data_IF_022945780682
#
_entry.id   IF_022945780682
#
_cell.length_a   1.000
_cell.length_b   1.000
_cell.length_c   1.000
_cell.angle_alpha   90.00
_cell.angle_beta   90.00
_cell.angle_gamma   90.00
#
_symmetry.space_group_name_H-M   'P 1'
#
loop_
_entity.id
_entity.type
_entity.pdbx_description
1 polymer ?
#
# COMPACT_ATOMS: atom_id res chain seq x y z
N UNK A 1 -34.59 15.43 1.74
CA UNK A 1 -33.59 14.46 2.06
C UNK A 1 -32.45 14.25 1.06
N UNK A 2 -31.29 14.40 1.89
CA UNK A 2 -29.99 14.47 1.34
C UNK A 2 -29.87 13.77 0.47
N UNK A 3 -29.14 13.85 -1.00
CA UNK A 3 -28.89 13.01 -2.01
C UNK A 3 -27.21 11.95 -1.32
N UNK A 4 -28.32 10.74 -0.79
CA UNK A 4 -27.67 9.72 -0.26
C UNK A 4 -26.37 9.26 -0.98
N UNK A 5 -25.51 9.54 -1.67
CA UNK A 5 -24.15 9.51 -2.67
C UNK A 5 -23.61 8.74 -1.98
N UNK A 6 -23.28 7.41 -2.11
CA UNK A 6 -22.87 6.29 -1.06
C UNK A 6 -21.12 6.94 -1.54
N UNK A 7 -20.37 6.12 0.04
CA UNK A 7 -18.45 6.90 -0.79
C UNK A 7 -17.97 5.79 -1.51
N UNK A 8 -17.18 6.17 -2.40
CA UNK A 8 -16.06 5.65 -2.87
C UNK A 8 -15.07 5.43 -2.47
N UNK A 9 -14.34 4.66 -1.96
CA UNK A 9 -12.97 4.21 -1.32
C UNK A 9 -11.78 4.44 -2.69
N UNK A 10 -10.93 5.25 -2.47
CA UNK A 10 -9.81 5.57 -2.97
C UNK A 10 -8.46 4.89 -2.26
N UNK A 11 -8.53 3.43 -2.23
CA UNK A 11 -7.39 2.51 -1.61
C UNK A 11 -5.82 2.69 -1.79
N UNK A 12 -5.31 3.97 -1.46
CA UNK A 12 -3.90 3.76 -1.45
C UNK A 12 -3.07 2.68 -1.01
N UNK A 13 -2.01 2.41 -1.86
CA UNK A 13 -0.82 1.13 -1.72
C UNK A 13 0.39 2.29 -1.81
N UNK A 14 1.09 1.54 -2.97
CA UNK A 14 2.33 2.22 -3.37
C UNK A 14 2.41 3.61 -4.38
N UNK A 15 0.91 3.63 -4.17
CA UNK A 15 0.75 4.96 -5.04
C UNK A 15 0.51 5.92 -4.69
N UNK A 16 1.53 6.82 -3.39
CA UNK A 16 1.19 7.91 -2.66
C UNK A 16 1.05 9.26 -3.63
N UNK A 17 0.18 9.36 -4.10
CA UNK A 17 0.19 10.38 -4.81
C UNK A 17 -0.67 10.93 -5.28
N UNK A 18 -1.01 12.19 -5.48
CA UNK A 18 -2.65 12.98 -6.01
C UNK A 18 -2.61 13.25 -7.66
N UNK A 19 -1.46 13.62 -7.87
CA UNK A 19 -1.02 14.10 -9.30
C UNK A 19 -0.65 12.18 -10.37
N UNK A 20 -1.50 12.88 -11.75
CA UNK A 20 -0.82 11.64 -12.71
C UNK A 20 -1.46 10.25 -11.76
N UNK A 21 -2.49 9.77 -11.23
CA UNK A 21 -3.18 8.77 -10.31
C UNK A 21 -4.59 8.59 -10.80
N UNK A 22 -4.65 7.31 -12.11
CA UNK A 22 -5.52 6.80 -12.54
C UNK A 22 -6.50 6.79 -12.29
N UNK A 23 -6.68 5.86 -11.00
CA UNK A 23 -7.11 5.27 -9.71
C UNK A 23 -8.10 6.12 -9.08
N UNK A 24 -7.22 7.57 -8.73
CA UNK A 24 -7.76 8.80 -8.20
C UNK A 24 -8.49 9.25 -8.98
N UNK A 25 -8.35 9.78 -10.03
CA UNK A 25 -8.73 10.29 -10.89
C UNK A 25 -10.37 9.26 -11.43
N UNK A 26 -10.41 8.43 -11.47
CA UNK A 26 -11.69 7.29 -11.93
C UNK A 26 -12.45 7.73 -10.41
N UNK A 27 -11.70 7.20 -8.97
CA UNK A 27 -12.95 7.83 -8.14
C UNK A 27 -13.26 8.94 -7.56
N UNK A 28 -12.11 10.09 -7.88
CA UNK A 28 -12.79 11.19 -8.18
C UNK A 28 -14.31 12.09 -9.36
N UNK A 29 -14.42 10.74 -10.25
CA UNK A 29 -15.76 11.28 -10.67
C UNK A 29 -16.88 9.92 -10.79
N UNK A 30 -16.26 9.34 -9.68
CA UNK A 30 -17.61 8.23 -9.38
C UNK A 30 -18.38 9.21 -8.58
N UNK A 31 -20.12 8.85 -8.49
CA UNK A 31 -20.62 10.00 -7.87
C UNK A 31 -20.76 9.45 -6.58
N UNK A 32 -19.90 9.69 -5.38
CA UNK A 32 -19.85 10.00 -4.12
C UNK A 32 -18.89 10.50 -3.16
N UNK A 33 -18.99 10.79 -2.04
CA UNK A 33 -17.72 11.50 -0.83
C UNK A 33 -16.45 10.70 -1.78
N UNK A 34 -15.36 10.74 -1.45
CA UNK A 34 -14.40 10.23 -1.62
C UNK A 34 -13.85 9.80 -0.26
N UNK A 35 -13.33 8.56 0.13
CA UNK A 35 -12.79 7.91 1.52
C UNK A 35 -11.25 7.50 0.70
N UNK A 36 -10.23 8.55 0.88
CA UNK A 36 -8.69 8.22 0.89
C UNK A 36 -8.47 7.17 2.28
N UNK A 37 -7.67 6.01 1.92
CA UNK A 37 -7.45 5.01 2.75
C UNK A 37 -6.34 4.01 2.40
N UNK A 38 -5.48 4.02 3.33
CA UNK A 38 -4.52 3.36 3.49
C UNK A 38 -4.37 2.52 4.53
N UNK A 39 -3.45 1.36 4.42
CA UNK A 39 -3.60 0.07 4.87
C UNK A 39 -2.43 -0.35 5.18
N UNK A 40 -1.64 -0.30 6.51
CA UNK A 40 -0.34 -1.08 6.76
C UNK A 40 -0.54 -2.59 6.50
N UNK A 41 -0.47 -3.37 5.89
CA UNK A 41 -0.24 -5.08 6.25
C UNK A 41 1.08 -5.89 5.88
N UNK A 42 1.31 -6.21 7.64
CA UNK A 42 2.48 -6.45 7.81
C UNK A 42 2.49 -8.07 7.16
N UNK A 43 1.29 -8.79 7.24
CA UNK A 43 1.19 -10.06 6.90
C UNK A 43 1.28 -10.66 5.59
N UNK A 44 0.71 -10.32 4.67
CA UNK A 44 0.31 -10.48 3.61
C UNK A 44 1.69 -10.79 2.75
N UNK A 45 2.69 -9.52 2.84
CA UNK A 45 3.94 -9.48 2.33
C UNK A 45 4.58 -10.52 2.31
N UNK A 46 4.27 -11.12 3.70
CA UNK A 46 5.43 -12.32 4.01
C UNK A 46 6.82 -11.98 4.31
N UNK A 47 7.59 -12.49 3.20
CA UNK A 47 9.77 -12.29 3.31
C UNK A 47 9.70 -10.41 2.04
N UNK A 48 8.48 -10.22 1.47
CA UNK A 48 8.84 -8.87 0.95
C UNK A 48 8.18 -7.75 2.05
N UNK A 49 7.98 -7.95 3.32
CA UNK A 49 7.74 -7.46 4.10
C UNK A 49 8.40 -5.56 4.40
N UNK A 50 8.36 -4.55 4.75
CA UNK A 50 9.30 -3.17 5.11
C UNK A 50 9.66 -3.62 6.07
N UNK A 51 11.07 -3.27 5.23
CA UNK A 51 12.64 -2.79 6.55
C UNK A 51 12.26 -1.39 7.12
N UNK A 52 13.14 -1.44 8.17
CA UNK A 52 12.73 0.10 8.76
C UNK A 52 13.06 1.02 7.97
N UNK A 53 14.38 1.51 7.53
CA UNK A 53 14.80 2.68 6.55
C UNK A 53 13.11 2.75 5.44
N UNK A 54 12.50 1.43 5.11
CA UNK A 54 11.35 1.57 4.20
C UNK A 54 10.43 2.37 5.05
N UNK A 55 9.91 1.88 5.66
CA UNK A 55 8.78 2.41 7.03
C UNK A 55 9.43 3.74 7.41
N UNK A 56 10.73 4.05 7.17
CA UNK A 56 10.65 5.22 7.36
C UNK A 56 10.32 6.74 6.35
N UNK A 57 10.29 5.93 5.42
CA UNK A 57 10.12 6.88 3.93
C UNK A 57 8.90 6.54 3.77
N UNK A 58 8.08 5.60 4.14
CA UNK A 58 6.39 5.47 3.79
C UNK A 58 5.58 6.18 5.22
N UNK A 59 6.50 6.51 6.01
CA UNK A 59 5.61 7.21 6.94
C UNK A 59 6.20 9.05 6.62
N UNK A 60 7.17 9.37 6.15
CA UNK A 60 7.38 10.44 5.65
C UNK A 60 6.19 10.88 4.67
N UNK A 61 6.62 10.03 3.27
CA UNK A 61 5.09 10.17 2.75
C UNK A 61 3.97 9.63 2.43
N UNK A 62 3.34 9.07 3.43
CA UNK A 62 2.22 9.20 4.26
C UNK A 62 1.60 10.56 5.04
N UNK A 63 2.58 11.31 5.38
CA UNK A 63 2.39 12.74 6.32
C UNK A 63 2.50 13.69 5.38
N UNK A 64 2.93 13.66 3.68
CA UNK A 64 2.62 14.68 3.07
C UNK A 64 1.82 14.66 2.06
N UNK A 65 0.95 13.16 2.06
CA UNK A 65 0.16 12.50 1.17
C UNK A 65 -1.49 13.47 2.27
N UNK A 66 -0.97 12.68 3.24
CA UNK A 66 -2.21 13.34 4.27
C UNK A 66 -2.86 15.24 4.21
N UNK A 67 -1.46 15.57 4.23
CA UNK A 67 -1.14 17.41 4.39
C UNK A 67 -1.69 18.07 2.58
N UNK A 68 -1.39 16.96 1.62
CA UNK A 68 -2.20 17.18 0.49
C UNK A 68 -3.72 16.77 0.30
N UNK A 69 -4.38 16.09 1.13
CA UNK A 69 -5.68 15.51 1.07
C UNK A 69 -6.28 16.42 2.70
N UNK A 70 -5.74 17.31 3.19
CA UNK A 70 -6.05 18.11 4.29
C UNK A 70 -6.62 17.76 5.45
N UNK A 71 -6.11 16.37 5.70
CA UNK A 71 -5.65 15.50 6.71
C UNK A 71 -6.67 14.38 6.75
N UNK A 72 -7.74 14.14 5.64
CA UNK A 72 -8.38 13.27 5.46
C UNK A 72 -8.08 12.10 4.90
N UNK A 73 -7.17 11.52 5.22
CA UNK A 73 -6.40 10.30 4.85
C UNK A 73 -6.64 9.26 6.00
N UNK A 74 -7.23 8.50 5.76
CA UNK A 74 -7.47 7.24 6.75
C UNK A 74 -6.32 6.00 6.88
N UNK A 75 -5.98 6.03 8.04
CA UNK A 75 -4.84 4.81 8.19
C UNK A 75 -5.24 3.89 9.15
N UNK A 76 -5.21 2.70 8.38
CA UNK A 76 -5.22 1.40 8.93
C UNK A 76 -4.12 0.74 9.06
N UNK A 77 -4.40 -0.36 10.18
CA UNK A 77 -2.98 -1.31 9.90
C UNK A 77 -3.44 -2.65 10.45
N UNK A 78 -3.01 -3.97 9.55
CA UNK A 78 -3.70 -5.59 10.21
C UNK A 78 -4.08 -6.05 8.75
N UNK A 79 -4.49 -6.84 8.60
CA UNK A 79 -4.68 -7.79 7.12
C UNK A 79 -5.85 -6.85 6.48
N UNK A 80 -5.03 -7.01 5.20
CA UNK A 80 -5.87 -6.39 4.63
C UNK A 80 -7.45 -6.63 4.22
N UNK A 81 -7.67 -7.31 3.78
CA UNK A 81 -9.14 -8.22 3.83
C UNK A 81 -10.41 -7.66 4.60
N UNK A 82 -9.26 -8.04 5.80
CA UNK A 82 -10.32 -7.84 7.04
C UNK A 82 -10.96 -6.65 7.64
N UNK A 83 -10.07 -5.44 7.49
CA UNK A 83 -9.91 -4.27 6.98
C UNK A 83 -10.83 -3.65 6.20
N UNK A 84 -11.08 -4.18 5.07
CA UNK A 84 -11.41 -3.83 3.71
C UNK A 84 -12.90 -4.17 4.15
N UNK A 85 -13.60 -4.91 4.20
CA UNK A 85 -14.66 -5.36 5.24
C UNK A 85 -15.58 -4.66 6.34
N UNK A 86 -14.43 -4.19 7.14
CA UNK A 86 -15.04 -3.19 8.14
C UNK A 86 -14.88 -2.16 7.54
N UNK A 87 -14.44 -1.45 6.82
CA UNK A 87 -14.50 0.03 6.20
C UNK A 87 -15.59 -0.25 5.33
N UNK A 88 -15.79 -1.68 4.13
CA UNK A 88 -17.47 -1.44 3.71
C UNK A 88 -18.35 -1.85 4.40
N UNK A 89 -18.39 -2.36 5.85
CA UNK A 89 -19.79 -2.32 6.72
C UNK A 89 -19.87 -0.99 7.54
N UNK A 90 -18.65 -0.37 7.74
CA UNK A 90 -18.89 0.86 8.24
C UNK A 90 -19.40 2.35 7.35
N UNK A 91 -19.05 2.21 6.14
CA UNK A 91 -19.10 3.45 4.86
C UNK A 91 -20.44 2.86 4.09
N UNK A 92 -21.01 1.78 3.77
CA UNK A 92 -21.59 1.12 2.67
C UNK A 92 -21.46 1.78 1.27
N UNK A 93 -19.91 1.63 1.25
CA UNK A 93 -19.24 2.86 0.13
C UNK A 93 -19.82 1.73 -1.06
N UNK A 94 -20.14 1.99 -2.15
CA UNK A 94 -20.37 1.87 -3.49
C UNK A 94 -19.41 1.18 -4.37
N UNK A 95 -18.02 1.29 -4.82
CA UNK A 95 -16.77 0.92 -4.89
C UNK A 95 -15.49 1.15 -4.22
N UNK A 96 -14.85 0.42 -4.48
CA UNK A 96 -13.24 0.26 -3.87
C UNK A 96 -12.24 1.10 -5.39
N UNK A 97 -11.36 1.46 -5.53
CA UNK A 97 -10.60 2.03 -6.80
C UNK A 97 -9.21 1.81 -6.19
N UNK A 98 -8.56 1.38 -6.81
CA UNK A 98 -7.13 1.07 -6.37
C UNK A 98 -5.90 1.00 -7.64
N UNK A 99 -4.46 1.56 -7.51
CA UNK A 99 -3.91 0.82 -8.83
C UNK A 99 -3.50 -0.30 -8.73
N UNK A 100 -3.01 -1.13 -9.77
CA UNK A 100 -3.00 -2.25 -10.32
C UNK A 100 -1.55 -2.68 -9.77
N UNK A 101 -1.46 -4.16 -9.08
CA UNK A 101 -0.48 -4.26 -8.67
C UNK A 101 0.33 -5.47 -9.45
N UNK A 102 1.40 -5.87 -9.34
CA UNK A 102 2.27 -6.83 -10.06
C UNK A 102 2.71 -8.01 -9.49
N UNK A 103 3.04 -7.43 -7.99
CA UNK A 103 3.51 -8.52 -6.64
C UNK A 103 2.91 -9.64 -6.29
N UNK A 104 3.81 -10.60 -6.31
CA UNK A 104 3.10 -12.27 -6.15
C UNK A 104 1.86 -12.06 -5.18
N UNK A 105 2.36 -11.47 -4.11
CA UNK A 105 1.36 -11.83 -2.71
C UNK A 105 0.40 -10.21 -3.01
N UNK A 106 0.39 -9.24 -3.99
CA UNK A 106 -0.53 -8.97 -3.65
C UNK A 106 -1.68 -10.00 -5.14
N UNK A 107 -1.37 -10.26 -6.01
CA UNK A 107 -2.34 -11.05 -6.69
C UNK A 107 -3.59 -11.54 -6.17
N UNK A 108 -2.24 -12.45 -5.01
CA UNK A 108 -3.52 -13.18 -4.26
C UNK A 108 -4.92 -12.63 -2.87
N UNK A 109 -4.25 -11.14 -2.63
CA UNK A 109 -4.66 -10.35 -2.07
C UNK A 109 -6.32 -9.43 -3.03
N UNK A 110 -5.71 -9.16 -3.94
CA UNK A 110 -6.52 -8.61 -4.94
C UNK A 110 -7.62 -9.84 -5.07
N UNK A 111 -7.38 -10.71 -5.69
CA UNK A 111 -8.28 -12.01 -5.63
C UNK A 111 -9.36 -12.30 -4.70
N UNK A 112 -8.54 -11.80 -3.58
CA UNK A 112 -9.43 -11.96 -2.21
C UNK A 112 -10.69 -10.63 -1.78
N UNK A 113 -10.15 -9.99 -2.16
CA UNK A 113 -11.05 -8.50 -2.35
C UNK A 113 -11.25 -8.32 -3.49
N UNK A 114 -11.38 -9.32 -4.54
CA UNK A 114 -12.40 -8.97 -5.48
C UNK A 114 -13.20 -10.15 -5.70
N UNK A 115 -13.42 -10.99 -4.87
CA UNK A 115 -14.49 -12.15 -4.30
C UNK A 115 -14.93 -11.21 -3.16
N UNK A 116 -14.75 -10.72 -2.09
CA UNK A 116 -15.18 -10.01 -1.25
C UNK A 116 -15.97 -9.19 -1.64
N UNK A 117 -15.42 -7.90 -2.40
CA UNK A 117 -16.55 -7.22 -3.51
C UNK A 117 -18.00 -7.69 -4.18
N UNK A 118 -17.34 -9.02 -4.58
CA UNK A 118 -18.45 -9.79 -5.46
C UNK A 118 -19.08 -9.91 -4.56
N UNK A 119 -18.84 -10.97 -3.21
CA UNK A 119 -19.78 -11.18 -2.59
C UNK A 119 -21.12 -10.26 -2.00
N UNK A 120 -20.48 -8.96 -1.95
CA UNK A 120 -21.18 -7.88 -1.21
C UNK A 120 -21.78 -7.10 -2.19
N UNK A 121 -21.84 -7.45 -3.60
CA UNK A 121 -22.00 -6.17 -5.01
C UNK A 121 -21.82 -4.84 -4.89
N UNK A 122 -20.20 -4.61 -4.17
CA UNK A 122 -19.32 -3.81 -4.09
C UNK A 122 -18.86 -3.28 -5.54
N UNK A 123 -18.14 -2.81 -6.24
CA UNK A 123 -17.81 -2.29 -7.55
C UNK A 123 -16.33 -2.57 -6.80
N UNK A 124 -15.17 -3.67 -7.43
CA UNK A 124 -13.95 -3.24 -7.13
C UNK A 124 -13.16 -3.14 -8.90
N UNK A 125 -12.60 -1.98 -8.38
CA UNK A 125 -11.60 -1.63 -10.10
C UNK A 125 -10.11 -1.02 -10.24
N UNK A 126 -9.43 -1.93 -10.51
CA UNK A 126 -8.13 -2.14 -10.28
C UNK A 126 -7.76 -0.79 -11.59
N UNK A 127 -6.71 -0.25 -11.88
CA UNK A 127 -6.35 1.15 -12.55
C UNK A 127 -5.34 0.53 -12.69
N UNK A 128 -4.72 0.63 -14.09
CA UNK A 128 -3.11 0.80 -14.73
C UNK A 128 -2.79 2.24 -14.52
N UNK A 129 -1.06 2.28 -14.02
CA UNK A 129 -0.39 3.94 -13.39
C UNK A 129 0.91 3.84 -12.55
N UNK A 130 1.23 2.31 -12.65
CA UNK A 130 2.52 2.02 -12.05
C UNK A 130 3.41 1.95 -13.17
N UNK A 131 3.02 1.76 -14.53
CA UNK A 131 3.83 1.25 -15.49
C UNK A 131 3.56 2.36 -16.30
N UNK A 132 4.63 2.33 -17.21
CA UNK A 132 4.40 3.18 -18.40
C UNK A 132 3.56 2.50 -19.60
N UNK A 133 3.87 1.16 -19.78
CA UNK A 133 3.03 -0.15 -20.54
C UNK A 133 2.50 -1.00 -19.46
N UNK A 134 1.08 -1.33 -19.46
CA UNK A 134 1.14 -2.55 -19.07
C UNK A 134 1.86 -3.89 -19.79
N UNK A 135 2.08 -5.07 -18.34
CA UNK A 135 2.97 -5.75 -18.94
C UNK A 135 2.63 -6.83 -20.10
N UNK A 136 1.10 -6.87 -20.17
CA UNK A 136 0.62 -7.16 -21.71
C UNK A 136 0.99 -6.76 -22.79
N UNK A 137 0.82 -5.22 -22.49
CA UNK A 137 0.94 -4.42 -23.57
C UNK A 137 2.55 -4.41 -24.71
N UNK A 138 3.51 -4.85 -24.32
CA UNK A 138 5.06 -5.11 -24.56
C UNK A 138 5.30 -6.65 -24.83
N UNK A 139 4.94 -7.50 -25.83
CA UNK A 139 5.20 -8.63 -26.21
C UNK A 139 6.33 -8.48 -27.44
N UNK A 140 6.93 -10.03 -27.81
CA UNK A 140 7.38 -9.85 -28.68
C UNK A 140 6.65 -10.50 -30.29
N UNK A 141 7.11 -10.31 -31.24
CA UNK A 141 6.53 -10.51 -32.52
C UNK A 141 5.27 -12.02 -32.23
N UNK A 142 6.27 -12.38 -31.37
CA UNK A 142 5.40 -13.96 -31.28
C UNK A 142 4.37 -14.13 -29.86
N UNK A 143 4.00 -12.87 -29.18
CA UNK A 143 3.13 -12.73 -28.35
C UNK A 143 3.92 -12.98 -26.89
N UNK A 144 5.30 -12.97 -26.95
CA UNK A 144 5.85 -13.77 -25.52
C UNK A 144 5.98 -12.86 -24.86
N UNK A 145 6.63 -12.57 -23.64
CA UNK A 145 7.46 -11.58 -23.08
C UNK A 145 8.72 -11.49 -23.08
N UNK A 146 9.14 -10.11 -23.63
CA UNK A 146 10.53 -10.40 -24.02
C UNK A 146 11.46 -10.77 -22.60
N UNK A 147 12.83 -11.76 -22.75
CA UNK A 147 12.97 -12.69 -22.12
C UNK A 147 14.54 -11.46 -21.99
N UNK A 148 15.18 -10.63 -22.82
CA UNK A 148 16.06 -9.35 -22.80
C UNK A 148 15.57 -8.26 -23.10
N UNK A 149 16.57 -7.50 -22.67
CA UNK A 149 16.13 -5.90 -22.61
C UNK A 149 15.52 -5.67 -24.38
N UNK A 150 14.53 -5.32 -24.68
CA UNK A 150 13.69 -5.06 -26.03
C UNK A 150 14.94 -3.87 -26.89
N UNK A 151 15.36 -4.38 -27.81
CA UNK A 151 16.11 -3.32 -28.42
C UNK A 151 15.51 -1.51 -28.51
N UNK A 152 16.67 -0.89 -27.76
CA UNK A 152 16.37 0.29 -28.16
C UNK A 152 15.38 1.10 -29.38
N UNK A 153 14.29 1.58 -29.14
CA UNK A 153 13.70 2.11 -29.94
C UNK A 153 12.19 1.08 -30.68
N UNK A 154 12.11 0.15 -30.36
CA UNK A 154 11.00 -0.56 -30.40
C UNK A 154 9.92 -0.76 -29.27
N UNK A 155 9.79 0.27 -28.45
CA UNK A 155 8.64 0.47 -27.68
C UNK A 155 7.14 0.47 -28.74
N UNK A 156 6.03 -0.24 -28.27
CA UNK A 156 4.92 0.08 -29.13
C UNK A 156 4.32 1.69 -28.65
N UNK A 157 4.74 2.41 -29.92
CA UNK A 157 4.21 3.38 -29.71
C UNK A 157 2.58 3.73 -30.05
N UNK A 158 2.00 3.01 -29.61
CA UNK A 158 0.29 2.52 -29.87
C UNK A 158 0.03 2.72 -28.53
N UNK A 159 0.81 2.11 -27.71
CA UNK A 159 0.68 2.11 -25.93
C UNK A 159 0.58 3.04 -25.12
N UNK A 160 1.37 4.36 -25.77
CA UNK A 160 1.24 5.52 -25.52
C UNK A 160 -0.26 5.99 -26.07
N UNK A 161 -0.71 5.28 -25.30
CA UNK A 161 -2.26 6.15 -25.29
C UNK A 161 -2.33 7.49 -24.21
N UNK A 162 -2.14 9.06 -24.48
CA UNK A 162 -2.02 9.85 -24.46
C UNK A 162 -3.61 10.07 -23.79
N UNK A 163 -3.51 9.61 -22.57
CA UNK A 163 -5.13 9.62 -21.57
C UNK A 163 -4.79 11.16 -21.93
N UNK A 164 -5.94 11.79 -22.31
CA UNK A 164 -5.40 13.22 -22.89
C UNK A 164 -5.37 14.26 -21.51
N UNK A 165 -4.29 15.00 -21.70
CA UNK A 165 -4.13 15.92 -20.59
C UNK A 165 -5.45 17.34 -21.21
N UNK A 166 -6.72 16.88 -20.96
CA UNK A 166 -7.89 17.57 -21.33
C UNK A 166 -8.90 17.24 -20.17
N UNK A 167 -7.66 17.63 -18.68
CA UNK A 167 -8.80 18.08 -17.60
C UNK A 167 -8.64 19.98 -17.40
N UNK A 168 -9.00 20.54 -18.64
CA UNK A 168 -9.56 21.99 -18.38
C UNK A 168 -9.73 22.18 -16.67
N UNK A 169 -8.98 22.95 -16.00
CA UNK A 169 -9.03 23.51 -14.15
C UNK A 169 -10.64 23.82 -14.34
N UNK A 170 -11.40 23.22 -14.25
CA UNK A 170 -12.60 23.19 -13.95
C UNK A 170 -13.64 23.39 -12.88
N UNK A 171 -13.47 24.48 -11.83
CA UNK A 171 -14.48 25.05 -10.65
C UNK A 171 -14.24 23.84 -9.59
N UNK A 172 -12.93 24.02 -9.03
CA UNK A 172 -13.08 24.01 -7.52
C UNK A 172 -13.61 25.87 -7.25
N UNK A 173 -14.92 25.74 -6.86
CA UNK A 173 -15.44 27.29 -6.33
C UNK A 173 -15.03 27.01 -4.86
N UNK A 174 -14.22 27.81 -4.03
CA UNK A 174 -14.18 28.32 -2.78
C UNK A 174 -15.34 29.21 -2.75
N UNK A 175 -16.43 28.18 -1.75
CA UNK A 175 -17.86 28.86 -1.31
C UNK A 175 -16.80 29.91 -0.56
N UNK A 176 -16.76 31.42 -0.21
CA UNK A 176 -16.48 31.96 0.11
C UNK A 176 -17.41 31.99 1.70
N UNK A 177 -17.01 31.70 2.45
CA UNK A 177 -17.68 32.48 4.10
C UNK A 177 -16.20 33.35 4.47
N UNK A 178 -17.25 34.50 4.26
CA UNK A 178 -17.09 35.68 4.65
C UNK A 178 -16.15 35.94 6.19
N UNK A 179 -15.49 35.83 6.52
CA UNK A 179 -14.35 36.46 8.05
C UNK A 179 -13.62 37.32 7.77
N UNK A 180 -14.12 38.40 8.59
CA UNK A 180 -13.21 39.32 8.59
C UNK A 180 -12.20 39.59 9.53
N UNK A 181 -11.21 39.54 9.19
CA UNK A 181 -9.93 40.08 10.32
C UNK A 181 -8.51 41.18 9.82
N UNK A 182 -9.01 42.41 9.68
CA UNK A 182 -8.22 43.38 9.99
C UNK A 182 -6.31 43.47 10.23
N UNK A 183 -5.81 43.05 9.58
CA UNK A 183 -4.34 43.40 10.06
C UNK A 183 -3.50 43.37 10.86
N UNK A 184 -2.35 42.53 11.13
CA UNK A 184 -1.63 42.89 12.27
C UNK A 184 -0.37 42.47 12.18
N UNK A 185 0.54 43.00 11.52
CA UNK A 185 2.04 43.15 11.26
C UNK A 185 2.81 41.34 10.99
N UNK A 186 4.06 41.56 10.52
CA UNK A 186 5.46 40.98 10.24
C UNK A 186 5.65 39.55 9.87
N UNK A 187 6.34 39.47 8.40
CA UNK A 187 6.49 38.75 8.08
C UNK A 187 8.11 38.57 8.70
N UNK A 188 8.55 37.23 9.18
CA UNK A 188 10.27 36.75 9.10
C UNK A 188 10.57 36.44 7.89
N UNK A 189 11.33 36.17 7.14
CA UNK A 189 11.52 34.73 6.55
C UNK A 189 12.49 34.09 7.14
N UNK A 190 12.36 32.45 6.83
CA UNK A 190 12.13 31.49 7.05
C UNK A 190 14.19 31.72 6.82
N UNK A 191 15.08 31.25 7.46
CA UNK A 191 16.56 31.11 7.07
C UNK A 191 16.35 29.63 5.92
N UNK A 192 17.31 29.92 5.30
CA UNK A 192 17.84 29.23 4.45
C UNK A 192 18.53 27.49 4.74
N UNK A 193 18.28 26.62 4.77
CA UNK A 193 19.08 25.62 4.78
C UNK A 193 19.94 25.34 4.80
N UNK A 194 21.34 26.25 5.45
CA UNK A 194 22.63 25.46 5.50
C UNK A 194 23.25 26.10 7.20
N UNK A 195 22.51 26.91 7.97
CA UNK A 195 22.61 27.24 9.23
C UNK A 195 21.79 26.48 10.68
N UNK A 196 21.17 25.25 9.91
CA UNK A 196 20.47 24.38 10.89
C UNK A 196 21.61 23.11 11.36
N UNK A 197 22.81 23.26 10.54
CA UNK A 197 24.27 22.38 11.03
C UNK A 197 25.21 22.79 11.86
N UNK A 198 24.78 23.75 12.25
CA UNK A 198 26.08 24.44 12.87
C UNK A 198 25.59 23.91 14.73
N UNK A 199 24.24 23.64 15.03
CA UNK A 199 23.81 23.71 16.63
C UNK A 199 24.03 22.37 17.29
N UNK A 200 23.83 21.22 16.44
CA UNK A 200 24.11 19.86 16.74
C UNK A 200 25.35 19.38 17.33
N UNK A 201 26.01 19.36 18.59
CA UNK A 201 27.36 18.77 19.08
C UNK A 201 27.42 17.60 18.49
N UNK A 202 28.66 17.52 17.98
CA UNK A 202 29.39 16.21 17.27
C UNK A 202 28.66 14.94 18.09
N UNK A 203 27.86 14.26 17.86
CA UNK A 203 27.60 12.75 18.26
C UNK A 203 29.44 12.01 18.43
N UNK A 204 29.18 11.64 19.95
CA UNK A 204 30.12 10.52 20.31
C UNK A 204 30.47 9.02 19.65
N UNK A 205 31.88 8.96 19.05
CA UNK A 205 32.63 8.19 17.92
C UNK A 205 32.13 6.71 18.92
N UNK A 206 30.98 5.63 18.19
CA UNK A 206 30.92 4.66 18.06
C UNK A 206 32.01 3.72 19.00
N UNK A 207 32.84 3.01 19.29
CA UNK A 207 33.65 2.21 19.34
C UNK A 207 33.44 1.41 18.89
N UNK A 208 34.26 0.27 17.80
CA UNK A 208 34.25 -1.01 16.86
C UNK A 208 34.05 -2.24 17.99
N UNK A 209 32.93 -3.16 17.79
CA UNK A 209 32.59 -3.92 18.35
C UNK A 209 34.01 -4.73 18.27
N UNK A 210 34.61 -5.89 19.50
CA UNK A 210 35.48 -6.16 19.57
C UNK A 210 34.92 -7.95 18.69
N UNK A 211 35.30 -8.45 17.84
CA UNK A 211 34.99 -10.06 17.81
C UNK A 211 35.51 -10.73 18.93
N UNK A 212 34.13 -11.73 19.03
CA UNK A 212 33.98 -12.94 20.39
C UNK A 212 34.89 -13.58 19.52
N UNK A 213 35.69 -14.70 20.27
CA UNK A 213 36.12 -15.78 20.12
C UNK A 213 35.49 -16.87 19.95
N UNK A 214 36.12 -17.54 18.75
CA UNK A 214 35.12 -19.03 18.54
C UNK A 214 35.76 -20.18 19.01
N UNK A 215 35.38 -20.87 19.68
CA UNK A 215 35.84 -21.74 20.60
C UNK A 215 35.40 -23.05 19.64
N UNK A 216 36.68 -23.62 18.85
CA UNK A 216 36.37 -24.89 18.55
C UNK A 216 36.75 -25.99 19.79
N UNK A 217 36.66 -27.41 19.18
CA UNK A 217 36.63 -28.74 20.12
C UNK A 217 35.82 -28.87 20.82
N UNK A 218 35.61 -30.51 21.18
CA UNK A 218 35.70 -31.25 20.60
C UNK A 218 34.52 -32.30 19.95
N UNK A 219 35.04 -33.99 19.97
CA UNK A 219 34.33 -35.07 18.85
C UNK A 219 33.46 -35.92 20.34
N UNK A 220 32.55 -36.52 19.72
CA UNK A 220 32.82 -38.16 20.28
C UNK A 220 31.46 -38.51 19.15
N UNK A 221 31.96 -39.96 18.54
CA UNK A 221 31.41 -41.04 18.62
C UNK A 221 29.87 -41.54 18.10
N UNK A 222 29.82 -42.16 16.98
CA UNK A 222 28.93 -42.91 16.36
C UNK A 222 28.65 -44.26 17.26
N UNK A 223 27.00 -44.18 17.31
CA UNK A 223 27.27 -46.25 17.06
C UNK A 223 25.53 -46.21 16.01
N UNK A 224 25.47 -47.24 15.84
CA UNK A 224 24.07 -47.83 14.70
C UNK A 224 23.11 -48.42 15.87
N UNK A 225 22.20 -48.25 15.97
CA UNK A 225 21.27 -49.50 16.16
C UNK A 225 19.50 -49.51 15.05
N UNK A 226 19.37 -50.96 14.67
CA UNK A 226 18.45 -51.45 13.75
C UNK A 226 16.78 -51.71 14.35
N UNK A 227 16.21 -51.79 13.53
CA UNK A 227 15.03 -52.17 13.11
C UNK A 227 13.72 -51.40 14.38
N UNK A 228 12.55 -51.47 14.23
CA UNK A 228 11.90 -51.95 13.09
C UNK A 228 10.44 -51.16 12.93
N UNK A 229 9.45 -52.18 12.14
CA UNK A 229 8.15 -52.26 11.99
C UNK A 229 7.15 -52.42 13.22
N UNK A 230 6.04 -51.33 12.53
CA UNK A 230 4.62 -51.79 12.99
C UNK A 230 3.62 -50.76 13.27
N UNK A 231 2.57 -51.19 12.25
CA UNK A 231 1.04 -50.56 12.82
C UNK A 231 0.43 -50.02 13.94
N UNK A 232 -0.26 -49.22 13.32
CA UNK A 232 -1.48 -48.87 14.44
C UNK A 232 -2.50 -47.57 13.87
N UNK A 233 -3.90 -48.32 13.22
CA UNK A 233 -4.83 -47.28 13.50
C UNK A 233 -5.48 -46.72 14.41
N UNK A 234 -5.97 -45.68 14.80
CA UNK A 234 -6.91 -45.78 15.76
C UNK A 234 -7.22 -43.86 15.69
N UNK A 235 -8.56 -43.45 15.20
CA UNK A 235 -9.07 -42.49 15.55
C UNK A 235 -10.04 -42.74 17.28
N UNK A 236 -10.31 -41.50 17.73
CA UNK A 236 -11.10 -41.22 17.73
C UNK A 236 -11.70 -39.65 18.45
N UNK A 237 -12.46 -38.83 17.43
CA UNK A 237 -14.43 -38.90 18.08
C UNK A 237 -13.84 -38.18 19.35
N UNK A 238 -14.24 -36.90 19.34
CA UNK A 238 -15.67 -35.78 20.14
C UNK A 238 -15.38 -35.66 21.35
N UNK A 239 -15.63 -34.14 21.42
CA UNK A 239 -16.26 -33.30 21.90
C UNK A 239 -15.68 -32.06 22.74
N UNK A 240 -16.64 -30.29 22.39
CA UNK A 240 -16.07 -29.20 23.04
C UNK A 240 -16.32 -28.84 24.18
N UNK A 241 -15.04 -28.02 24.65
CA UNK A 241 -15.26 -27.21 25.66
C UNK A 241 -16.13 -25.70 25.72
N UNK A 242 -17.26 -25.57 26.07
CA UNK A 242 -17.87 -24.51 26.30
C UNK A 242 -17.89 -24.25 27.81
N UNK A 243 -18.28 -22.50 28.63
CA UNK A 243 -18.17 -21.74 29.51
C UNK A 243 -17.15 -21.15 29.66
N UNK A 244 -17.10 -19.64 30.37
CA UNK A 244 -17.89 -18.90 30.33
C UNK A 244 -17.28 -17.67 31.14
N UNK A 245 -17.65 -16.73 30.98
CA UNK A 245 -17.70 -14.95 31.83
C UNK A 245 -16.93 -15.54 32.63
N UNK A 246 -16.03 -13.92 33.20
CA UNK A 246 -15.73 -13.23 34.04
C UNK A 246 -14.74 -12.04 33.47
#
# INVERSE_FOLDING_TARGET
MADEKRPVVMWFRRDLRLSDNPALSAAAKADGPLLPLFILDDDAPGHFRLGGASRWWLHGSLESLGKSLDGHLILRRGKTAEILEEVLDETEASAIHTAAAYEPYERDLEDAVEKLCSDRSVGFERHEGRLLNAPDAVRTNDGDPYQSSPPTGKQPSESISATSCAHRASRISPRRSRTIWTTGSSARPNPTGREACARLGRPARIPPRRPSPISSTTSCSITKSFAGVSTATRAPVFHPISISAR
#
